data_IF_363635293424
#
_entry.id   IF_363635293424
#
_cell.length_a   1.000
_cell.length_b   1.000
_cell.length_c   1.000
_cell.angle_alpha   90.00
_cell.angle_beta   90.00
_cell.angle_gamma   90.00
#
_symmetry.space_group_name_H-M   'P 1'
#
loop_
_entity.id
_entity.type
_entity.pdbx_description
1 polymer ?
#
# COMPACT_ATOMS: atom_id res chain seq x y z
N UNK A 1 -5.13 -10.82 -15.13
CA UNK A 1 -5.85 -9.94 -13.84
C UNK A 1 -5.16 -8.73 -13.86
N UNK A 2 -5.78 -7.24 -13.50
CA UNK A 2 -5.17 -6.08 -13.37
C UNK A 2 -4.15 -5.82 -12.46
N UNK A 3 -4.57 -6.57 -10.88
CA UNK A 3 -3.73 -6.82 -10.19
C UNK A 3 -2.47 -6.73 -10.38
N UNK A 4 -1.91 -7.91 -11.40
CA UNK A 4 -0.94 -8.36 -11.32
C UNK A 4 0.27 -7.25 -12.76
N UNK A 5 -0.35 -6.23 -12.67
CA UNK A 5 0.19 -4.82 -13.32
C UNK A 5 1.60 -4.60 -13.32
N UNK A 6 1.46 -4.63 -11.51
CA UNK A 6 2.37 -4.27 -10.76
C UNK A 6 3.71 -4.81 -11.03
N UNK A 7 3.69 -5.90 -11.60
CA UNK A 7 4.37 -6.86 -11.38
C UNK A 7 5.45 -6.51 -12.98
N UNK A 8 4.76 -5.76 -14.01
CA UNK A 8 5.71 -5.37 -15.25
C UNK A 8 6.69 -4.13 -14.99
N UNK A 9 6.95 -3.49 -13.47
CA UNK A 9 7.45 -2.91 -12.79
C UNK A 9 9.10 -3.24 -12.84
N UNK A 10 9.15 -4.70 -12.93
CA UNK A 10 10.90 -4.93 -13.07
C UNK A 10 10.94 -4.70 -14.65
N UNK A 11 10.10 -4.65 -15.86
CA UNK A 11 10.65 -4.44 -16.87
C UNK A 11 10.85 -2.98 -17.01
N UNK A 12 9.95 -1.71 -16.10
CA UNK A 12 10.11 -0.57 -15.88
C UNK A 12 11.59 0.11 -15.43
N UNK A 13 11.70 -0.62 -14.12
CA UNK A 13 13.21 -0.85 -13.37
C UNK A 13 14.40 -1.06 -14.60
N UNK A 14 14.26 -1.63 -15.60
CA UNK A 14 15.11 -1.53 -16.57
C UNK A 14 15.81 -0.10 -16.99
N UNK A 15 14.59 0.85 -17.14
CA UNK A 15 14.56 2.17 -17.54
C UNK A 15 14.82 3.25 -16.38
N UNK A 16 14.17 3.16 -15.81
CA UNK A 16 14.01 3.89 -14.15
C UNK A 16 14.94 3.43 -13.00
N UNK A 17 15.29 4.55 -12.27
CA UNK A 17 16.29 4.13 -11.58
C UNK A 17 14.92 3.49 -10.18
N UNK A 18 13.93 4.70 -9.61
CA UNK A 18 13.07 4.62 -8.36
C UNK A 18 11.34 4.80 -9.74
N UNK A 19 10.51 3.63 -9.18
CA UNK A 19 9.08 4.18 -9.59
C UNK A 19 8.31 4.27 -8.00
N UNK A 20 7.18 5.07 -8.82
CA UNK A 20 6.67 5.52 -7.42
C UNK A 20 5.43 4.99 -7.96
N UNK A 21 4.52 4.40 -7.44
CA UNK A 21 3.51 3.86 -7.66
C UNK A 21 2.12 4.13 -7.06
N UNK A 22 1.26 4.39 -7.26
CA UNK A 22 0.08 5.25 -6.93
C UNK A 22 -1.57 4.69 -7.16
N UNK A 23 -2.57 3.83 -6.43
CA UNK A 23 -3.89 3.20 -7.02
C UNK A 23 -4.48 4.81 -7.22
N UNK A 24 -5.40 4.71 -8.13
CA UNK A 24 -5.76 5.60 -8.57
C UNK A 24 -7.21 6.03 -7.76
N UNK A 25 -7.63 5.58 -6.84
CA UNK A 25 -8.50 5.17 -5.72
C UNK A 25 -7.74 6.01 -4.49
N UNK A 26 -6.88 7.68 -4.72
CA UNK A 26 -6.47 8.25 -4.03
C UNK A 26 -6.66 9.81 -4.21
N UNK A 27 -6.74 10.37 -3.27
CA UNK A 27 -6.40 11.85 -3.15
C UNK A 27 -5.23 12.55 -2.31
N UNK A 28 -4.46 12.87 -3.05
CA UNK A 28 -3.46 13.82 -2.72
C UNK A 28 -3.74 15.23 -2.13
N UNK A 29 -2.93 15.54 -0.90
CA UNK A 29 -3.38 16.71 -0.38
C UNK A 29 -2.29 17.42 -1.21
N UNK A 30 -2.35 19.01 -0.87
CA UNK A 30 -1.50 20.35 -2.19
C UNK A 30 -0.68 20.25 -1.32
N UNK A 31 0.19 19.91 -0.22
CA UNK A 31 1.06 19.97 0.61
C UNK A 31 1.87 18.60 0.61
N UNK A 32 1.52 17.49 0.12
CA UNK A 32 2.35 15.97 0.19
C UNK A 32 3.73 15.91 -0.37
N UNK A 33 4.57 16.00 0.33
CA UNK A 33 6.17 16.26 0.15
C UNK A 33 6.40 15.16 -0.91
N UNK A 34 7.40 15.21 -1.06
CA UNK A 34 8.15 14.02 -1.90
C UNK A 34 8.90 13.05 -1.61
N UNK A 35 8.21 11.91 -1.98
CA UNK A 35 8.49 10.48 -1.45
C UNK A 35 9.69 10.30 -1.88
N UNK A 36 10.26 10.41 -2.77
CA UNK A 36 11.89 10.20 -3.07
C UNK A 36 12.90 11.00 -2.20
N UNK A 37 12.87 11.74 -1.94
CA UNK A 37 13.97 12.51 -1.00
C UNK A 37 13.65 11.84 0.79
N UNK A 38 12.79 11.22 1.04
CA UNK A 38 12.43 10.81 2.30
C UNK A 38 13.12 9.07 2.61
N UNK A 39 12.39 8.08 1.63
CA UNK A 39 12.63 6.80 1.01
C UNK A 39 14.13 7.22 0.78
N UNK A 40 14.84 6.01 1.67
CA UNK A 40 16.10 5.49 1.19
C UNK A 40 16.05 4.54 -0.52
N UNK A 41 17.35 4.76 -1.03
CA UNK A 41 17.49 4.09 -2.28
C UNK A 41 17.31 2.83 -2.37
N UNK A 42 18.69 2.18 -1.05
CA UNK A 42 18.19 0.74 -0.67
C UNK A 42 16.89 0.20 0.21
N UNK A 43 15.64 1.14 0.31
CA UNK A 43 15.05 0.36 1.33
C UNK A 43 13.79 0.70 0.08
N UNK A 44 12.78 -0.12 0.49
CA UNK A 44 11.20 -0.39 -0.43
C UNK A 44 10.59 0.67 0.54
N UNK A 45 9.65 1.72 0.03
CA UNK A 45 8.73 2.75 0.58
C UNK A 45 7.37 1.95 0.45
N UNK A 46 6.86 1.83 1.55
CA UNK A 46 5.34 1.47 1.97
C UNK A 46 4.61 1.30 2.79
N UNK A 47 3.59 1.40 2.97
CA UNK A 47 3.00 1.12 4.91
C UNK A 47 3.02 -0.50 5.16
N UNK A 48 2.80 -1.06 6.63
CA UNK A 48 2.19 -1.81 7.04
C UNK A 48 0.46 -1.76 7.53
N UNK A 49 -0.32 -2.66 7.48
CA UNK A 49 -1.41 -2.83 7.04
C UNK A 49 -1.90 -4.16 8.30
N UNK A 50 -0.73 -4.84 9.09
CA UNK A 50 -1.16 -5.78 9.67
C UNK A 50 -1.31 -5.25 10.95
N UNK A 51 -2.37 -4.08 11.36
CA UNK A 51 -2.38 -3.15 12.52
C UNK A 51 -3.76 -3.37 13.03
N UNK A 52 -4.33 -2.56 14.04
CA UNK A 52 -5.33 -2.60 14.09
C UNK A 52 -6.34 -3.27 13.87
N UNK A 53 -7.85 -2.76 13.83
CA UNK A 53 -8.88 -3.73 13.05
C UNK A 53 -8.77 -4.69 11.60
N UNK A 54 -7.35 -4.88 11.56
CA UNK A 54 -6.76 -5.33 10.03
C UNK A 54 -5.88 -6.48 10.89
N UNK A 55 -5.16 -6.55 11.61
CA UNK A 55 -3.95 -7.02 12.29
C UNK A 55 -4.13 -8.04 12.00
N UNK A 56 -5.00 -9.37 12.88
CA UNK A 56 -5.53 -10.60 11.97
C UNK A 56 -5.55 -11.13 11.21
N UNK A 57 -6.77 -10.57 10.22
CA UNK A 57 -6.90 -10.65 9.26
C UNK A 57 -5.73 -11.13 7.72
N UNK A 58 -4.68 -9.58 8.18
CA UNK A 58 -3.73 -9.79 7.26
C UNK A 58 -2.27 -11.00 8.01
N UNK A 59 -2.36 -11.00 9.12
CA UNK A 59 -1.71 -12.23 9.51
C UNK A 59 -2.17 -13.58 9.22
N UNK A 60 -3.16 -14.02 8.90
CA UNK A 60 -3.97 -15.04 8.59
C UNK A 60 -3.47 -15.11 7.27
N UNK A 61 -3.35 -14.17 6.15
CA UNK A 61 -3.04 -14.37 4.69
C UNK A 61 -1.71 -14.32 4.83
N UNK A 62 -0.75 -14.03 5.69
CA UNK A 62 0.69 -14.42 5.95
C UNK A 62 1.12 -15.78 6.12
N UNK A 63 -0.13 -16.39 6.71
CA UNK A 63 0.21 -17.67 7.34
C UNK A 63 -0.61 -18.69 5.50
N UNK A 64 -1.24 -18.23 4.97
CA UNK A 64 -1.90 -18.97 3.85
C UNK A 64 -0.86 -18.96 2.96
N UNK A 65 -0.21 -17.64 2.89
CA UNK A 65 1.10 -17.77 1.21
C UNK A 65 2.14 -18.67 2.07
N UNK A 66 2.16 -18.92 3.05
CA UNK A 66 3.54 -19.37 3.57
C UNK A 66 2.87 -20.99 3.79
N UNK A 67 1.60 -21.65 3.62
CA UNK A 67 1.16 -22.55 3.83
C UNK A 67 1.36 -23.30 2.26
N UNK A 68 0.99 -22.12 1.30
CA UNK A 68 1.39 -22.50 -0.23
C UNK A 68 2.82 -22.74 -0.75
N UNK A 69 3.23 -21.70 -0.38
CA UNK A 69 4.63 -21.47 -1.46
C UNK A 69 5.93 -21.91 -0.44
N UNK A 70 5.92 -21.98 0.82
CA UNK A 70 6.92 -22.44 2.13
C UNK A 70 6.68 -21.50 2.90
N UNK A 71 7.65 -21.88 3.96
CA UNK A 71 7.53 -20.79 5.45
C UNK A 71 8.96 -20.15 5.08
N UNK A 72 9.09 -18.46 5.56
CA UNK A 72 10.16 -18.34 5.22
C UNK A 72 10.22 -17.44 6.55
N UNK A 73 9.78 -17.47 7.60
CA UNK A 73 9.93 -17.32 9.09
C UNK A 73 8.56 -15.82 9.06
N UNK A 74 8.17 -15.23 8.03
CA UNK A 74 7.56 -14.10 7.94
C UNK A 74 6.53 -14.17 8.75
N UNK A 75 6.19 -13.05 9.75
CA UNK A 75 5.03 -13.42 10.97
C UNK A 75 4.34 -11.80 11.04
N UNK A 76 5.01 -10.75 10.70
CA UNK A 76 4.69 -9.43 10.97
C UNK A 76 4.85 -8.85 9.62
N UNK A 77 4.49 -7.78 9.42
CA UNK A 77 4.93 -6.67 8.42
C UNK A 77 3.91 -6.99 7.16
N UNK A 78 2.41 -6.89 7.07
CA UNK A 78 1.90 -6.83 5.73
C UNK A 78 1.78 -5.56 5.63
N UNK A 79 2.16 -5.70 4.00
CA UNK A 79 2.32 -4.26 3.36
C UNK A 79 1.21 -3.96 2.23
N UNK A 80 0.66 -2.75 2.30
CA UNK A 80 -0.25 -2.17 1.27
C UNK A 80 0.54 -1.30 0.12
N UNK A 81 0.25 -1.74 -0.76
CA UNK A 81 0.95 -1.77 -2.34
C UNK A 81 0.05 0.17 -2.83
N UNK A 82 -0.82 0.60 -2.07
CA UNK A 82 -1.62 1.69 -2.81
C UNK A 82 -0.76 2.95 -2.59
N UNK A 83 0.48 3.17 -2.32
CA UNK A 83 1.32 4.14 -2.10
C UNK A 83 2.62 3.57 -2.14
N UNK A 84 3.36 3.11 -3.05
CA UNK A 84 4.66 2.39 -2.59
C UNK A 84 5.74 2.43 -3.52
N UNK A 85 6.72 2.72 -3.16
CA UNK A 85 8.05 2.65 -3.81
C UNK A 85 9.21 1.80 -3.93
N UNK A 86 9.37 1.86 -5.15
CA UNK A 86 10.52 0.83 -5.38
C UNK A 86 11.87 1.45 -6.74
N UNK A 87 12.99 0.86 -6.04
CA UNK A 87 13.96 1.19 -6.77
C UNK A 87 14.55 -0.09 -7.48
N UNK A 88 15.50 0.34 -8.60
CA UNK A 88 16.10 -0.59 -9.53
C UNK A 88 16.90 -1.85 -9.16
N UNK A 89 17.41 -1.48 -7.55
CA UNK A 89 17.88 -2.84 -7.10
C UNK A 89 16.77 -4.49 -6.60
N UNK A 90 15.33 -3.59 -6.37
CA UNK A 90 14.38 -4.08 -6.01
C UNK A 90 13.92 -5.20 -6.88
N UNK A 91 14.00 -4.85 -7.89
CA UNK A 91 13.25 -5.44 -9.05
C UNK A 91 13.36 -7.36 -8.96
N UNK A 92 14.07 -8.06 -7.94
CA UNK A 92 13.21 -9.20 -7.66
C UNK A 92 12.35 -9.64 -6.82
N UNK A 93 11.33 -8.10 -6.29
CA UNK A 93 10.78 -8.76 -5.88
C UNK A 93 9.04 -9.01 -6.73
N UNK A 94 9.18 -8.34 -8.13
CA UNK A 94 8.09 -9.16 -9.11
C UNK A 94 8.32 -10.12 -9.42
N UNK A 95 9.32 -11.35 -8.79
CA UNK A 95 9.26 -12.79 -9.52
C UNK A 95 8.25 -13.64 -9.11
N UNK A 96 7.54 -14.24 -10.18
CA UNK A 96 6.58 -15.52 -9.27
C UNK A 96 7.30 -16.32 -8.21
N UNK A 97 6.37 -16.03 -7.32
CA UNK A 97 7.05 -17.56 -6.06
C UNK A 97 6.64 -19.19 -6.81
N UNK A 98 7.67 -19.40 -6.95
CA UNK A 98 8.05 -20.87 -7.74
C UNK A 98 7.61 -21.05 -8.99
N UNK A 99 7.28 -19.49 -9.87
CA UNK A 99 6.54 -20.08 -11.02
C UNK A 99 5.20 -19.72 -11.09
N UNK A 100 5.13 -19.89 -9.86
CA UNK A 100 3.39 -19.00 -9.94
C UNK A 100 3.08 -17.87 -9.41
N UNK A 101 1.71 -17.53 -9.63
CA UNK A 101 0.89 -16.13 -8.92
C UNK A 101 0.28 -16.53 -7.95
N UNK A 102 0.35 -15.73 -6.75
CA UNK A 102 -1.06 -16.18 -5.90
C UNK A 102 -2.28 -15.92 -6.08
N UNK A 103 -3.19 -16.45 -5.84
CA UNK A 103 -4.16 -16.26 -6.27
C UNK A 103 -5.53 -16.11 -5.27
N UNK A 104 -5.10 -15.89 -3.64
CA UNK A 104 -6.20 -16.08 -2.26
C UNK A 104 -6.11 -14.68 -2.37
N UNK A 105 -6.64 -14.12 -0.85
CA UNK A 105 -6.80 -12.75 -0.70
C UNK A 105 -5.34 -12.15 -0.74
N UNK A 106 -5.45 -10.54 -0.89
CA UNK A 106 -4.41 -9.77 -1.01
C UNK A 106 -3.17 -9.60 -2.40
N UNK A 107 -3.75 -10.32 -3.09
CA UNK A 107 -3.09 -10.73 -4.10
C UNK A 107 -1.78 -10.46 -4.27
N UNK A 108 -1.39 -8.99 -4.88
CA UNK A 108 -0.11 -8.48 -5.03
C UNK A 108 0.57 -8.12 -3.79
N UNK A 109 -0.35 -7.48 -2.72
CA UNK A 109 0.44 -6.90 -1.45
C UNK A 109 1.10 -8.38 -0.99
N UNK A 110 0.19 -9.51 -0.88
CA UNK A 110 1.02 -10.67 -0.25
C UNK A 110 2.25 -10.94 -1.32
N UNK A 111 1.85 -11.59 -2.55
CA UNK A 111 3.17 -11.81 -3.64
C UNK A 111 4.41 -11.04 -3.11
N UNK A 112 4.14 -9.60 -3.50
CA UNK A 112 5.46 -8.77 -3.16
C UNK A 112 5.61 -9.19 -1.54
N UNK A 113 4.81 -8.75 -0.52
CA UNK A 113 5.54 -9.04 0.61
C UNK A 113 6.51 -10.18 1.16
N UNK A 114 5.87 -11.42 0.61
CA UNK A 114 6.46 -12.72 0.54
C UNK A 114 7.93 -12.49 0.10
N UNK A 115 7.80 -12.06 -1.54
CA UNK A 115 9.11 -11.71 -1.71
C UNK A 115 10.38 -10.88 -1.60
N UNK A 116 9.83 -9.67 -0.72
CA UNK A 116 10.34 -8.81 0.49
C UNK A 116 11.40 -9.69 1.26
N UNK A 117 10.43 -9.97 2.37
CA UNK A 117 10.65 -10.55 3.14
C UNK A 117 11.79 -12.31 2.91
N UNK A 118 11.20 -12.91 2.06
CA UNK A 118 12.08 -13.92 1.33
C UNK A 118 13.64 -13.67 1.04
N UNK A 119 13.66 -12.34 0.48
CA UNK A 119 14.79 -11.47 0.03
C UNK A 119 15.59 -10.76 1.02
N UNK A 120 14.89 -10.78 2.34
CA UNK A 120 15.40 -9.56 3.39
C UNK A 120 15.66 -8.55 3.12
N UNK A 121 14.78 -7.71 2.12
CA UNK A 121 14.88 -6.27 1.60
C UNK A 121 14.49 -5.42 2.53
N UNK A 122 14.98 -4.46 3.02
CA UNK A 122 14.37 -3.51 4.31
C UNK A 122 13.65 -2.90 3.70
N UNK A 123 12.67 -2.35 4.74
CA UNK A 123 11.22 -1.49 4.78
C UNK A 123 11.70 -0.53 5.31
N UNK A 124 10.68 0.82 4.30
CA UNK A 124 10.94 2.33 4.78
C UNK A 124 9.32 2.04 5.13
N UNK A 125 8.71 1.54 6.50
CA UNK A 125 7.19 2.30 6.94
C UNK A 125 7.09 3.42 6.79
N UNK A 126 6.25 4.15 5.99
CA UNK A 126 5.55 5.03 6.12
C UNK A 126 4.37 5.69 6.98
N UNK A 127 4.98 6.63 7.25
CA UNK A 127 3.89 7.01 8.96
C UNK A 127 2.40 7.34 8.23
N UNK A 128 1.03 7.19 8.51
CA UNK A 128 -0.11 6.73 8.32
C UNK A 128 -0.39 7.39 7.15
N UNK A 129 0.19 8.86 7.16
CA UNK A 129 -0.43 9.93 6.65
C UNK A 129 -0.19 9.99 5.30
N UNK A 130 0.55 8.94 4.79
CA UNK A 130 1.47 8.64 3.66
C UNK A 130 0.42 7.66 2.62
N UNK A 131 -0.11 6.77 3.54
CA UNK A 131 -1.41 5.96 2.94
C UNK A 131 -2.82 6.10 3.38
N UNK A 132 -3.28 6.96 4.04
CA UNK A 132 -4.37 7.05 5.02
C UNK A 132 -5.77 6.43 4.52
N UNK A 133 -5.85 5.00 5.19
CA UNK A 133 -6.78 4.16 4.65
C UNK A 133 -8.21 4.37 6.25
N UNK A 134 -9.13 4.05 5.89
CA UNK A 134 -10.59 4.32 6.97
C UNK A 134 -9.84 3.45 8.58
N UNK A 135 -9.19 2.37 8.20
CA UNK A 135 -8.89 1.70 9.57
C UNK A 135 -7.50 2.76 10.30
N UNK A 136 -7.09 3.40 9.71
CA UNK A 136 -5.80 4.48 10.06
C UNK A 136 -6.15 5.54 10.71
N UNK A 137 -7.89 5.72 10.66
CA UNK A 137 -8.69 6.64 11.34
C UNK A 137 -9.65 6.07 12.19
N UNK A 138 -9.30 4.96 12.97
CA UNK A 138 -9.78 4.47 14.27
C UNK A 138 -9.41 5.03 15.44
N UNK A 139 -9.73 4.62 16.54
CA UNK A 139 -9.34 4.69 17.83
C UNK A 139 -8.33 4.27 18.63
N UNK A 140 -7.58 3.20 18.21
CA UNK A 140 -6.70 2.87 18.14
C UNK A 140 -5.03 3.30 17.61
N UNK A 141 -5.21 4.26 16.29
CA UNK A 141 -4.65 5.51 15.89
C UNK A 141 -4.60 6.65 16.42
N UNK A 142 -5.50 6.87 17.06
CA UNK A 142 -6.07 8.48 18.35
C UNK A 142 -7.35 9.08 17.28
N UNK A 143 -7.67 8.43 16.43
CA UNK A 143 -9.07 8.61 15.61
C UNK A 143 -8.73 10.25 14.48
N UNK A 144 -7.30 9.35 13.79
CA UNK A 144 -7.18 11.08 13.43
C UNK A 144 -8.18 11.25 12.18
N UNK A 145 -8.33 12.89 12.33
CA UNK A 145 -9.00 13.29 11.01
C UNK A 145 -8.04 12.92 9.85
N UNK A 146 -8.84 12.38 8.64
CA UNK A 146 -7.93 11.98 7.19
C UNK A 146 -7.41 13.12 6.53
N UNK A 147 -7.93 14.46 7.03
CA UNK A 147 -7.90 15.47 6.37
C UNK A 147 -6.19 16.14 6.97
N UNK A 148 -5.93 15.59 8.02
CA UNK A 148 -4.34 15.45 8.06
C UNK A 148 -3.46 15.08 7.40
N UNK A 149 -4.06 14.74 6.30
CA UNK A 149 -2.63 13.40 6.10
C UNK A 149 -2.36 13.67 4.76
N UNK A 150 -0.99 13.43 4.22
CA UNK A 150 -0.74 13.85 2.85
C UNK A 150 -1.79 13.08 1.78
N UNK A 151 -1.90 11.83 2.00
CA UNK A 151 -2.53 11.21 1.30
C UNK A 151 -3.56 10.31 1.24
N UNK A 152 -5.23 10.60 1.12
CA UNK A 152 -6.04 9.29 1.35
C UNK A 152 -6.36 8.43 0.41
N UNK A 153 -6.51 7.17 1.15
CA UNK A 153 -6.61 6.25 0.13
C UNK A 153 -7.54 5.21 0.37
N UNK A 154 -8.61 5.26 -0.87
CA UNK A 154 -10.31 4.67 -0.41
C UNK A 154 -10.44 3.05 -0.91
N UNK A 155 -8.96 2.56 -0.05
CA UNK A 155 -8.82 1.00 -0.12
C UNK A 155 -10.35 0.45 0.04
N UNK A 156 -10.41 -0.69 0.13
CA UNK A 156 -12.03 -1.70 0.49
C UNK A 156 -12.77 -1.13 0.16
N UNK A 157 -13.62 -1.07 1.36
CA UNK A 157 -15.34 -0.17 1.32
C UNK A 157 -14.43 1.37 1.07
N UNK A 158 -13.63 1.74 1.21
CA UNK A 158 -13.37 3.00 0.80
C UNK A 158 -14.44 4.47 1.39
N UNK A 159 -15.33 4.13 2.12
CA UNK A 159 -15.87 5.17 2.72
C UNK A 159 -15.90 5.59 4.11
N UNK A 160 -15.21 6.96 4.18
CA UNK A 160 -14.84 7.03 5.57
C UNK A 160 -15.90 7.91 6.49
N UNK A 161 -17.05 8.46 6.29
CA UNK A 161 -18.60 8.57 6.24
C UNK A 161 -19.72 8.10 5.85
N UNK A 162 -20.48 7.78 6.73
CA UNK A 162 -21.52 6.97 6.71
C UNK A 162 -22.65 7.98 5.48
N UNK A 163 -22.67 8.98 5.20
CA UNK A 163 -23.61 9.99 4.53
C UNK A 163 -23.41 10.32 3.02
N UNK A 164 -22.24 8.91 2.92
CA UNK A 164 -22.33 9.01 1.16
C UNK A 164 -22.49 7.79 0.99
N UNK A 165 -23.34 7.49 -0.20
CA UNK A 165 -23.48 6.66 -1.05
C UNK A 165 -22.70 5.48 -1.04
N UNK A 166 -21.60 5.93 -1.98
CA UNK A 166 -20.42 4.90 -2.75
C UNK A 166 -19.27 6.02 -1.97
N UNK A 167 -18.21 4.84 -2.60
CA UNK A 167 -16.72 5.62 -2.48
C UNK A 167 -16.41 6.42 -3.44
N UNK A 168 -16.76 7.07 -4.55
CA UNK A 168 -17.25 8.02 -5.99
C UNK A 168 -17.12 9.19 -4.97
N UNK A 169 -18.28 9.40 -4.54
CA UNK A 169 -19.14 10.13 -4.05
C UNK A 169 -18.12 11.17 -2.81
N UNK A 170 -17.78 9.74 -2.36
CA UNK A 170 -16.56 10.32 -1.03
C UNK A 170 -15.47 10.73 -1.41
N UNK A 171 -14.92 10.10 -2.64
CA UNK A 171 -13.16 11.35 -3.35
C UNK A 171 -14.13 12.18 -3.75
N UNK A 172 -15.01 12.51 -4.73
CA UNK A 172 -15.44 13.82 -4.71
C UNK A 172 -15.35 14.80 -4.06
N UNK A 173 -16.00 14.57 -2.90
CA UNK A 173 -16.33 15.39 -1.95
C UNK A 173 -15.07 16.32 -1.33
N UNK A 174 -14.39 14.86 -0.93
CA UNK A 174 -12.27 14.94 -0.44
C UNK A 174 -11.89 16.02 -1.28
N UNK A 175 -11.96 15.37 -2.57
CA UNK A 175 -11.50 16.77 -3.38
C UNK A 175 -11.53 18.21 -4.02
N UNK A 176 -12.79 18.34 -3.72
CA UNK A 176 -13.35 19.21 -3.45
C UNK A 176 -12.82 20.09 -2.18
N UNK A 177 -12.87 19.42 -1.39
CA UNK A 177 -12.24 20.23 0.19
C UNK A 177 -11.43 20.55 -0.06
N UNK A 178 -10.27 19.65 -0.63
CA UNK A 178 -8.38 19.66 -0.57
C UNK A 178 -8.35 21.04 -2.23
N UNK A 179 -9.10 20.77 -3.28
CA UNK A 179 -8.66 21.36 -4.36
C UNK A 179 -9.78 21.97 -5.02
N UNK A 180 -10.96 22.01 -4.53
CA UNK A 180 -12.20 23.37 -4.88
C UNK A 180 -11.65 24.42 -4.36
N UNK A 181 -11.93 25.70 -5.27
CA UNK A 181 -12.40 27.06 -4.98
C UNK A 181 -12.97 27.63 -3.84
N UNK A 182 -12.24 28.02 -2.73
CA UNK A 182 -13.67 28.45 -1.82
C UNK A 182 -14.63 29.42 -2.74
N UNK A 183 -15.50 28.85 -2.82
CA UNK A 183 -16.64 30.24 -3.24
C UNK A 183 -16.69 31.13 -2.46
#
# INVERSE_FOLDING_TARGET
RCHYRILEFKELLKTYDRILSIDSDIVMNKNVPNPFDIVPYEKIGTIYEDVGSRERARRNTIQEVQKAYGDIGWKTGYINTGFFMVSKPHACIFEKINGKLWNGTGVDDIQLGYNIVKNKIPVYDFHWKWNTMTMFCEKWNGSPDRFNSYIIHYAGVGKFENRFNNRLENIKHDYNKIWGKNE
#
